data_IF_584438977902
#
_entry.id   IF_584438977902
#
_cell.length_a   1.000
_cell.length_b   1.000
_cell.length_c   1.000
_cell.angle_alpha   90.00
_cell.angle_beta   90.00
_cell.angle_gamma   90.00
#
_symmetry.space_group_name_H-M   'P 1'
#
loop_
_entity.id
_entity.type
_entity.pdbx_description
1 polymer ?
#
# COMPACT_ATOMS: atom_id res chain seq x y z
N UNK A 1 -19.34 -8.81 18.06
CA UNK A 1 -19.24 -8.59 16.63
C UNK A 1 -17.81 -7.54 16.77
N UNK A 2 -17.10 -7.15 17.61
CA UNK A 2 -15.88 -6.48 17.75
C UNK A 2 -14.65 -7.22 17.81
N UNK A 3 -14.76 -8.85 17.68
CA UNK A 3 -13.51 -9.64 16.93
C UNK A 3 -13.24 -9.35 15.46
N UNK A 4 -14.11 -8.73 15.21
CA UNK A 4 -14.02 -9.36 13.55
C UNK A 4 -13.55 -7.73 12.68
N UNK A 5 -13.27 -6.59 13.58
CA UNK A 5 -12.56 -5.63 13.39
C UNK A 5 -11.33 -5.93 14.03
N UNK A 6 -10.86 -6.43 14.95
CA UNK A 6 -9.51 -6.81 15.47
C UNK A 6 -8.37 -8.12 14.23
N UNK A 7 -9.50 -9.07 13.94
CA UNK A 7 -8.86 -9.84 13.07
C UNK A 7 -8.85 -9.15 11.71
N UNK A 8 -9.11 -8.12 11.05
CA UNK A 8 -9.19 -7.68 9.81
C UNK A 8 -8.60 -6.82 9.90
N UNK A 9 -8.20 -5.98 10.61
CA UNK A 9 -6.76 -5.12 11.32
C UNK A 9 -5.38 -6.16 11.35
N UNK A 10 -5.65 -7.04 12.13
CA UNK A 10 -4.44 -7.95 11.82
C UNK A 10 -3.72 -8.44 10.59
N UNK A 11 -4.57 -9.05 9.92
CA UNK A 11 -4.79 -10.25 8.52
C UNK A 11 -4.12 -8.59 7.90
N UNK A 12 -4.86 -7.40 7.56
CA UNK A 12 -4.10 -6.32 7.10
C UNK A 12 -2.66 -5.82 7.51
N UNK A 13 -2.67 -5.42 8.67
CA UNK A 13 -0.95 -5.98 8.89
C UNK A 13 -0.09 -6.74 8.39
N UNK A 14 -0.64 -8.12 8.67
CA UNK A 14 -0.02 -9.21 7.98
C UNK A 14 0.57 -9.03 6.58
N UNK A 15 -0.76 -8.68 5.79
CA UNK A 15 -0.37 -8.65 4.89
C UNK A 15 0.62 -7.76 3.87
N UNK A 16 0.57 -6.21 4.58
CA UNK A 16 1.45 -5.24 4.02
C UNK A 16 3.16 -5.41 5.02
N UNK A 17 3.10 -6.52 5.90
CA UNK A 17 4.28 -6.48 6.55
C UNK A 17 5.35 -7.99 5.73
N UNK A 18 3.95 -8.56 4.97
CA UNK A 18 4.62 -9.72 3.96
C UNK A 18 4.84 -9.18 2.95
N UNK A 19 4.09 -8.10 2.16
CA UNK A 19 4.57 -7.34 1.34
C UNK A 19 5.42 -6.62 1.39
N UNK A 20 6.09 -6.03 1.91
CA UNK A 20 7.18 -5.26 2.72
C UNK A 20 8.20 -5.81 2.63
N UNK A 21 8.33 -7.19 3.20
CA UNK A 21 9.29 -8.23 3.37
C UNK A 21 9.65 -8.43 1.71
N UNK A 22 8.53 -8.74 1.18
CA UNK A 22 8.75 -9.12 -0.24
C UNK A 22 9.51 -8.47 -1.68
N UNK A 23 8.73 -6.93 -0.73
CA UNK A 23 9.94 -5.44 -2.15
C UNK A 23 11.41 -5.53 -1.35
N UNK A 24 11.94 -6.06 -0.43
CA UNK A 24 13.02 -5.44 0.27
C UNK A 24 13.75 -7.05 -0.01
N UNK A 25 13.06 -8.38 0.35
CA UNK A 25 13.92 -9.46 -0.49
C UNK A 25 13.91 -9.74 -2.50
N UNK A 26 13.47 -8.98 -2.90
CA UNK A 26 12.93 -8.97 -4.03
C UNK A 26 13.94 -7.28 -4.66
N UNK A 27 14.45 -7.04 -3.91
CA UNK A 27 14.78 -5.55 -4.57
C UNK A 27 16.10 -5.66 -5.89
N UNK A 28 16.72 -6.62 -5.54
CA UNK A 28 17.84 -6.74 -7.23
C UNK A 28 16.98 -6.93 -8.54
N UNK A 29 15.62 -7.32 -8.40
CA UNK A 29 15.03 -7.11 -9.51
C UNK A 29 14.05 -6.12 -9.65
N UNK A 30 14.70 -5.34 -11.22
CA UNK A 30 14.50 -3.94 -11.20
C UNK A 30 12.86 -4.05 -11.78
N UNK A 31 12.04 -2.90 -11.23
CA UNK A 31 10.41 -2.84 -11.24
C UNK A 31 9.69 -3.93 -10.62
N UNK A 32 9.88 -4.73 -9.81
CA UNK A 32 9.31 -5.75 -8.76
C UNK A 32 9.18 -4.90 -7.51
N UNK A 33 7.57 -4.43 -7.54
CA UNK A 33 7.30 -3.47 -6.06
C UNK A 33 5.65 -3.89 -6.24
N UNK A 34 5.78 -5.13 -4.97
CA UNK A 34 4.94 -6.03 -4.22
C UNK A 34 3.89 -4.38 -3.76
N UNK A 35 4.32 -3.43 -3.33
CA UNK A 35 4.49 -2.25 -2.66
C UNK A 35 3.01 -1.67 -3.61
N UNK A 36 2.92 -2.12 -4.80
CA UNK A 36 2.30 -0.77 -5.63
C UNK A 36 0.79 -1.54 -5.61
N UNK A 37 0.79 -2.81 -5.49
CA UNK A 37 -0.40 -3.59 -5.21
C UNK A 37 -1.06 -3.15 -3.54
N UNK A 38 -0.15 -2.84 -2.68
CA UNK A 38 -0.55 -2.62 -1.55
C UNK A 38 -1.38 -0.98 -1.86
N UNK A 39 -0.38 -0.21 -2.01
CA UNK A 39 -1.56 1.11 -2.59
C UNK A 39 -2.62 1.45 -3.66
N UNK A 40 -2.39 0.52 -4.06
CA UNK A 40 -3.90 0.24 -5.04
C UNK A 40 -4.64 -0.59 -4.02
N UNK A 41 -4.53 -1.48 -3.40
CA UNK A 41 -5.61 -2.22 -2.54
C UNK A 41 -6.28 -1.40 -1.34
N UNK A 42 -5.16 -1.04 -0.73
CA UNK A 42 -5.33 0.01 0.40
C UNK A 42 -6.38 1.26 0.01
N UNK A 43 -6.23 1.81 -1.06
CA UNK A 43 -7.48 2.77 -1.45
C UNK A 43 -8.61 2.45 -2.19
N UNK A 44 -8.69 1.10 -2.60
CA UNK A 44 -9.67 0.50 -2.97
C UNK A 44 -10.83 -0.07 -1.48
N UNK A 45 -9.57 -1.00 -0.82
CA UNK A 45 -10.46 -1.31 0.32
C UNK A 45 -10.91 -0.26 1.35
N UNK A 46 -10.28 0.16 2.07
CA UNK A 46 -9.77 0.99 3.32
C UNK A 46 -11.08 2.16 3.19
N UNK A 47 -11.92 2.32 3.98
CA UNK A 47 -13.42 3.41 3.98
C UNK A 47 -12.37 4.44 4.37
N UNK A 48 -11.45 4.71 5.56
CA UNK A 48 -11.06 5.95 6.27
C UNK A 48 -9.79 6.21 5.27
N UNK A 49 -9.90 7.59 4.23
CA UNK A 49 -9.07 7.60 3.49
C UNK A 49 -7.64 8.26 4.49
N UNK A 50 -7.41 8.45 5.83
CA UNK A 50 -6.21 8.40 6.24
C UNK A 50 -5.46 7.50 6.32
N UNK A 51 -6.07 6.55 6.72
CA UNK A 51 -5.26 5.18 6.34
C UNK A 51 -4.92 4.54 5.64
N UNK A 52 -5.92 4.75 4.28
CA UNK A 52 -5.78 4.67 2.82
C UNK A 52 -4.37 4.84 2.66
N UNK A 53 -3.87 6.34 2.74
CA UNK A 53 -2.48 6.74 2.54
C UNK A 53 -1.66 6.31 3.16
N UNK A 54 -2.10 6.20 4.58
CA UNK A 54 -0.86 5.93 5.80
C UNK A 54 -0.25 4.62 5.57
N UNK A 55 -1.06 3.54 5.24
CA UNK A 55 -0.17 2.41 5.59
C UNK A 55 0.51 2.18 4.19
N UNK A 56 0.50 2.69 2.93
CA UNK A 56 1.11 2.45 1.96
C UNK A 56 2.52 3.32 2.01
N UNK A 57 2.57 4.81 2.66
CA UNK A 57 3.09 5.46 2.52
C UNK A 57 4.47 4.77 3.91
N UNK A 58 3.82 4.18 4.67
CA UNK A 58 4.57 3.70 5.70
C UNK A 58 5.55 2.64 5.46
N UNK A 59 4.68 1.46 4.39
CA UNK A 59 5.69 0.96 4.24
C UNK A 59 7.01 0.88 3.14
N UNK A 60 6.47 2.02 2.48
CA UNK A 60 7.67 2.42 1.13
C UNK A 60 8.52 3.24 2.29
N UNK A 61 8.07 4.06 3.45
CA UNK A 61 9.74 4.90 4.49
C UNK A 61 9.94 3.88 5.02
N UNK A 62 9.74 2.54 5.47
CA UNK A 62 10.42 1.44 6.26
C UNK A 62 11.43 0.94 5.05
N UNK A 63 10.79 0.55 3.70
CA UNK A 63 11.53 -0.09 2.80
C UNK A 63 12.88 0.57 2.15
N UNK A 64 12.61 2.22 2.02
CA UNK A 64 13.89 3.09 1.81
C UNK A 64 14.43 3.12 2.59
N UNK A 65 14.15 3.30 3.99
CA UNK A 65 15.20 2.45 5.26
C UNK A 65 16.11 1.77 4.90
N UNK A 66 15.93 -0.04 4.34
CA UNK A 66 16.63 -0.74 4.18
C UNK A 66 17.54 -0.59 2.96
N UNK A 67 16.24 0.03 1.68
CA UNK A 67 17.49 -0.31 0.17
C UNK A 67 18.30 0.66 0.07
N UNK A 68 18.28 2.13 0.80
CA UNK A 68 18.82 3.25 0.78
C UNK A 68 17.85 4.40 0.34
N UNK A 69 18.58 6.12 0.44
CA UNK A 69 17.87 6.63 -0.02
C UNK A 69 18.41 6.97 -1.87
N UNK A 70 17.75 7.54 -2.56
CA UNK A 70 18.24 7.79 -3.58
C UNK A 70 17.80 9.49 -4.82
N UNK A 71 18.50 9.81 -5.33
CA UNK A 71 17.90 11.32 -6.07
C UNK A 71 16.74 11.19 -6.03
N UNK A 72 15.78 10.50 -7.14
CA UNK A 72 14.36 10.50 -7.52
C UNK A 72 13.85 9.73 -6.87
N UNK A 73 13.66 9.62 -5.09
CA UNK A 73 13.01 9.01 -4.02
C UNK A 73 11.36 10.22 -4.22
N UNK A 74 11.29 11.20 -4.31
CA UNK A 74 10.52 12.27 -4.72
C UNK A 74 9.57 11.66 -5.39
N UNK A 75 9.85 10.85 -6.79
CA UNK A 75 9.03 10.51 -7.82
C UNK A 75 8.34 9.61 -7.33
N UNK A 76 9.23 8.54 -6.56
CA UNK A 76 8.11 7.46 -6.31
C UNK A 76 6.89 7.93 -5.39
N UNK A 77 7.43 8.45 -4.39
CA UNK A 77 6.35 8.65 -3.13
C UNK A 77 5.37 9.23 -4.17
N UNK A 78 5.61 10.54 -4.89
CA UNK A 78 4.46 10.76 -5.47
C UNK A 78 3.54 9.82 -6.74
N UNK A 79 4.36 8.77 -7.25
CA UNK A 79 3.70 7.86 -7.77
C UNK A 79 2.85 6.86 -7.50
N UNK A 80 3.03 6.73 -6.32
CA UNK A 80 2.30 5.79 -5.04
C UNK A 80 1.73 6.85 -4.56
N UNK A 81 1.55 8.15 -4.29
CA UNK A 81 0.24 8.52 -4.09
C UNK A 81 -1.00 8.97 -4.85
N UNK A 82 -0.44 8.78 -6.57
CA UNK A 82 -1.42 8.60 -7.59
C UNK A 82 -2.08 7.45 -7.71
N UNK A 83 -1.57 6.20 -7.50
CA UNK A 83 -1.46 4.62 -7.30
C UNK A 83 -2.89 4.19 -5.77
N UNK A 84 -2.63 5.04 -5.06
CA UNK A 84 -3.63 5.05 -3.84
C UNK A 84 -5.15 5.91 -4.31
N UNK A 85 -4.58 7.45 -4.70
CA UNK A 85 -5.41 7.64 -5.45
C UNK A 85 -6.55 7.10 -6.76
N UNK A 86 -5.74 6.61 -7.20
CA UNK A 86 -6.50 5.96 -8.20
C UNK A 86 -7.23 4.71 -7.40
N UNK A 87 -6.74 3.95 -6.29
CA UNK A 87 -7.61 3.05 -5.87
C UNK A 87 -9.03 3.66 -5.27
N UNK A 88 -8.45 4.51 -4.47
CA UNK A 88 -10.00 5.53 -4.03
C UNK A 88 -10.62 6.35 -4.70
N UNK A 89 -10.54 6.07 -6.24
CA UNK A 89 -11.64 6.70 -7.34
C UNK A 89 -12.27 5.50 -8.23
N UNK A 90 -11.57 4.26 -8.29
CA UNK A 90 -11.91 3.30 -8.42
C UNK A 90 -13.54 2.87 -7.42
N UNK A 91 -13.45 2.77 -5.95
CA UNK A 91 -14.01 2.80 -5.05
C UNK A 91 -15.48 3.31 -5.71
N UNK A 92 -14.91 4.60 -5.55
CA UNK A 92 -16.26 5.40 -6.03
C UNK A 92 -17.36 5.14 -7.60
N UNK A 93 -16.62 3.95 -8.02
CA UNK A 93 -16.93 3.62 -9.37
C UNK A 93 -17.30 2.14 -8.90
N UNK A 94 -18.12 2.18 -7.89
CA UNK A 94 -18.92 0.51 -7.36
C UNK A 94 -20.12 0.77 -8.44
N UNK A 95 -19.47 -0.01 -9.94
CA UNK A 95 -20.59 -0.54 -11.12
C UNK A 95 -21.06 -1.67 -10.47
N UNK A 96 -20.56 -2.57 -9.64
CA UNK A 96 -21.16 -3.83 -9.37
C UNK A 96 -21.93 -3.22 -7.61
N UNK A 97 -23.16 -2.96 -7.88
CA UNK A 97 -24.35 -3.41 -7.19
C UNK A 97 -24.93 -5.07 -7.43
N UNK A 98 -24.11 -6.23 -6.67
CA UNK A 98 -24.69 -7.12 -6.63
C UNK A 98 -24.53 -7.69 -4.93
#
# INVERSE_FOLDING_TARGET
MKNVNKVRILVLSTIVFCLAFLNIYFADIPNFSPIAATALFAGFFISNKKLAFLIPLAAIIVSDFFIGFHSMIWAVYLSFLLVVLLGVTMKKRTFFSV
#
